data_IF_634846857649
#
_entry.id   IF_634846857649
#
_cell.length_a   1.000
_cell.length_b   1.000
_cell.length_c   1.000
_cell.angle_alpha   90.00
_cell.angle_beta   90.00
_cell.angle_gamma   90.00
#
_symmetry.space_group_name_H-M   'P 1'
#
loop_
_entity.id
_entity.type
_entity.pdbx_description
1 polymer ?
#
# COMPACT_ATOMS: atom_id res chain seq x y z
N UNK A 1 27.05 12.20 4.03
CA UNK A 1 27.14 12.39 5.00
C UNK A 1 28.15 11.29 5.82
N UNK A 2 29.25 11.67 6.50
CA UNK A 2 30.44 10.65 6.48
C UNK A 2 30.24 10.37 8.10
N UNK A 3 30.62 8.90 8.73
CA UNK A 3 30.12 8.57 10.03
C UNK A 3 30.75 9.33 11.16
N UNK A 4 31.14 10.18 11.27
CA UNK A 4 32.23 11.05 12.12
C UNK A 4 31.49 11.93 12.61
N UNK A 5 30.13 12.64 11.67
CA UNK A 5 29.06 14.07 11.72
C UNK A 5 28.36 13.39 12.61
N UNK A 6 27.91 12.29 12.30
CA UNK A 6 26.66 11.56 13.09
C UNK A 6 27.06 11.62 15.02
N UNK A 7 28.22 11.20 15.06
CA UNK A 7 28.65 10.96 16.60
C UNK A 7 28.81 12.28 17.23
N UNK A 8 29.68 12.92 16.72
CA UNK A 8 28.93 14.99 17.21
C UNK A 8 27.44 14.84 17.29
N UNK A 9 26.98 15.22 16.33
CA UNK A 9 25.86 15.76 16.32
C UNK A 9 24.90 14.67 17.16
N UNK A 10 24.85 12.88 17.50
CA UNK A 10 24.65 12.20 18.83
C UNK A 10 24.97 12.89 20.35
N UNK A 11 25.80 13.40 20.46
CA UNK A 11 26.65 13.74 21.65
C UNK A 11 26.11 15.38 21.96
N UNK A 12 26.04 16.10 20.46
CA UNK A 12 24.97 17.22 21.04
C UNK A 12 23.40 17.23 21.09
N UNK A 13 22.71 16.31 20.31
CA UNK A 13 21.23 15.96 20.58
C UNK A 13 21.23 15.19 22.28
N UNK A 14 21.79 14.85 23.03
CA UNK A 14 22.25 14.04 23.91
C UNK A 14 22.41 15.05 25.36
N UNK A 15 22.90 15.89 24.93
CA UNK A 15 23.79 16.98 25.77
C UNK A 15 22.77 17.97 26.30
N UNK A 16 21.99 17.67 24.80
CA UNK A 16 20.85 18.91 24.70
C UNK A 16 19.72 18.29 25.97
N UNK A 17 19.34 16.85 25.60
CA UNK A 17 18.43 16.34 26.47
C UNK A 17 18.55 16.13 27.77
N UNK A 18 19.71 16.30 28.16
CA UNK A 18 20.12 15.99 29.55
C UNK A 18 19.82 17.63 30.49
N UNK A 19 20.46 18.68 29.52
CA UNK A 19 20.51 20.28 30.35
C UNK A 19 19.28 20.72 30.53
N UNK A 20 18.40 20.24 29.19
CA UNK A 20 16.88 20.28 29.67
C UNK A 20 16.07 19.34 30.75
N UNK A 21 16.36 18.14 31.18
CA UNK A 21 16.20 17.65 32.05
C UNK A 21 16.52 18.21 33.70
N UNK A 22 17.59 18.68 33.63
CA UNK A 22 18.57 19.45 35.03
C UNK A 22 17.68 20.32 35.35
N UNK A 23 17.45 21.39 34.38
CA UNK A 23 16.49 22.59 34.44
C UNK A 23 15.19 23.00 34.50
N UNK A 24 14.70 22.21 35.65
CA UNK A 24 12.97 22.17 36.01
C UNK A 24 12.42 23.44 36.33
N UNK A 25 12.55 24.26 35.83
CA UNK A 25 12.29 25.89 35.92
C UNK A 25 11.50 26.75 35.18
N UNK A 26 11.27 25.87 33.95
CA UNK A 26 10.50 26.75 33.08
C UNK A 26 9.63 25.90 32.10
N UNK A 27 8.33 25.53 32.51
CA UNK A 27 7.82 23.57 32.77
C UNK A 27 7.44 23.29 31.22
N UNK A 28 6.58 23.90 30.08
CA UNK A 28 5.83 23.81 28.90
C UNK A 28 7.39 23.75 27.77
N UNK A 29 8.13 25.03 27.45
CA UNK A 29 8.54 25.29 26.50
C UNK A 29 9.99 24.37 26.42
N UNK A 30 10.62 24.53 27.83
CA UNK A 30 11.87 23.50 28.03
C UNK A 30 11.29 22.23 27.30
N UNK A 31 10.47 21.50 27.73
CA UNK A 31 9.68 20.01 27.88
C UNK A 31 9.36 19.60 26.18
N UNK A 32 8.89 20.62 25.42
CA UNK A 32 9.18 20.33 24.39
C UNK A 32 10.96 20.34 23.70
N UNK A 33 11.41 21.55 23.87
CA UNK A 33 12.93 21.55 23.45
C UNK A 33 13.91 20.09 23.78
N UNK A 34 13.15 19.60 24.99
CA UNK A 34 13.54 18.05 25.36
C UNK A 34 13.16 16.77 24.48
N UNK A 35 11.75 16.92 24.42
CA UNK A 35 11.20 16.12 23.14
C UNK A 35 11.91 16.44 21.57
N UNK A 36 12.21 17.29 21.26
CA UNK A 36 12.73 17.48 20.34
C UNK A 36 14.29 16.98 19.79
N UNK A 37 14.75 17.51 20.83
CA UNK A 37 16.36 16.29 21.35
C UNK A 37 16.16 15.05 21.51
N UNK A 38 15.18 14.16 22.28
CA UNK A 38 14.97 13.19 21.88
C UNK A 38 14.29 12.39 20.50
N UNK A 39 13.57 13.52 19.56
CA UNK A 39 13.14 13.13 18.66
C UNK A 39 14.50 13.11 17.54
N UNK A 40 15.32 14.12 17.88
CA UNK A 40 16.22 13.89 16.94
C UNK A 40 17.57 13.11 17.19
N UNK A 41 17.60 12.34 18.52
CA UNK A 41 18.17 11.15 18.58
C UNK A 41 17.74 10.12 17.94
N UNK A 42 16.24 9.51 18.18
CA UNK A 42 15.87 8.79 17.44
C UNK A 42 16.42 9.00 16.11
N UNK A 43 16.00 10.08 15.50
CA UNK A 43 16.49 9.92 13.65
C UNK A 43 17.87 9.86 13.81
N UNK A 44 18.59 9.98 14.65
CA UNK A 44 20.25 9.72 14.34
C UNK A 44 20.50 8.02 14.12
N UNK A 45 19.90 7.90 15.23
CA UNK A 45 20.14 6.33 15.38
C UNK A 45 19.34 5.69 14.60
N UNK A 46 18.67 5.78 13.72
CA UNK A 46 17.77 5.16 12.45
C UNK A 46 19.04 5.40 11.45
N UNK A 47 19.22 6.46 11.45
CA UNK A 47 20.44 6.90 10.15
C UNK A 47 21.64 5.91 10.26
N UNK A 48 21.74 5.75 11.87
CA UNK A 48 22.98 4.53 11.96
C UNK A 48 22.71 3.33 11.53
N UNK A 49 21.30 3.00 11.50
CA UNK A 49 20.88 1.82 11.17
C UNK A 49 20.43 0.76 12.56
N UNK A 50 20.83 1.29 13.44
CA UNK A 50 20.56 0.90 15.39
C UNK A 50 18.66 1.32 15.39
N UNK A 51 18.18 0.40 15.07
CA UNK A 51 16.60 0.68 14.89
C UNK A 51 16.23 0.53 16.22
N UNK A 52 17.24 -0.61 17.63
CA UNK A 52 16.55 -0.72 18.86
C UNK A 52 16.32 1.07 19.42
N UNK A 53 17.74 1.73 19.21
CA UNK A 53 17.77 2.80 19.83
C UNK A 53 16.79 4.16 19.22
N UNK A 54 16.80 3.72 17.75
CA UNK A 54 15.71 4.63 17.46
C UNK A 54 14.14 4.70 17.98
N UNK A 55 13.74 3.49 17.83
CA UNK A 55 12.42 3.12 18.74
C UNK A 55 12.27 3.45 20.48
N UNK A 56 13.51 3.37 21.24
CA UNK A 56 13.53 3.77 22.51
C UNK A 56 13.47 5.40 22.45
N UNK A 57 13.94 6.16 21.95
CA UNK A 57 13.98 7.30 21.88
C UNK A 57 12.81 8.07 21.38
N UNK A 58 12.77 7.73 20.18
CA UNK A 58 11.27 8.00 20.06
C UNK A 58 9.85 7.90 20.63
N UNK A 59 10.12 6.66 21.37
CA UNK A 59 8.87 6.52 22.33
C UNK A 59 9.21 6.99 23.35
N UNK A 60 10.16 7.70 23.77
CA UNK A 60 10.25 8.56 24.82
C UNK A 60 10.35 10.37 24.25
N UNK A 61 10.29 10.86 23.21
CA UNK A 61 9.36 12.04 22.70
C UNK A 61 8.09 11.50 22.53
N UNK A 62 7.43 10.54 21.90
CA UNK A 62 5.85 10.41 22.09
C UNK A 62 5.95 11.01 23.49
N UNK A 63 6.01 10.38 24.49
CA UNK A 63 5.26 10.38 25.87
C UNK A 63 5.24 12.10 26.10
N UNK A 64 6.64 12.58 25.79
CA UNK A 64 6.47 14.09 26.04
C UNK A 64 5.92 14.58 25.43
N UNK A 65 5.69 14.52 23.66
CA UNK A 65 4.77 15.05 22.81
C UNK A 65 3.07 15.13 23.09
N UNK A 66 2.92 13.67 23.76
CA UNK A 66 1.82 13.64 24.37
C UNK A 66 1.04 14.35 25.50
N UNK A 67 2.12 14.61 26.44
CA UNK A 67 1.75 15.34 27.16
C UNK A 67 1.50 17.13 27.07
N UNK A 68 2.04 17.13 26.52
CA UNK A 68 2.22 18.39 25.64
C UNK A 68 0.97 18.63 24.16
N UNK A 69 0.53 17.76 24.26
CA UNK A 69 -0.81 18.00 22.98
C UNK A 69 -0.79 18.34 21.90
N UNK A 70 1.04 17.93 21.34
CA UNK A 70 1.78 18.58 20.11
C UNK A 70 1.06 16.89 19.51
N UNK A 71 -0.19 16.62 19.07
CA UNK A 71 -1.01 15.89 17.84
C UNK A 71 0.08 15.01 17.08
N UNK A 72 0.80 16.32 15.87
CA UNK A 72 1.86 16.23 15.09
C UNK A 72 2.81 15.76 15.04
N UNK A 73 3.90 16.17 16.48
CA UNK A 73 4.64 15.55 16.66
C UNK A 73 4.82 13.95 17.44
N UNK A 74 3.33 13.67 17.84
CA UNK A 74 3.54 12.56 18.34
C UNK A 74 3.16 11.64 17.02
N UNK A 75 2.65 12.13 16.28
CA UNK A 75 2.44 11.24 15.00
C UNK A 75 3.86 11.28 14.36
N UNK A 76 4.60 11.46 13.91
CA UNK A 76 5.83 11.79 13.69
C UNK A 76 6.66 11.02 14.08
N UNK A 77 6.93 10.73 16.01
CA UNK A 77 7.45 9.35 16.45
C UNK A 77 6.52 8.14 16.57
N UNK A 78 5.68 8.04 16.01
CA UNK A 78 4.27 6.90 15.72
C UNK A 78 5.20 6.23 14.34
N UNK A 79 5.24 6.96 13.04
CA UNK A 79 6.25 6.85 12.13
C UNK A 79 7.47 6.44 12.30
N UNK A 80 8.36 6.90 12.85
CA UNK A 80 9.47 6.59 13.52
C UNK A 80 9.87 5.02 14.02
N UNK A 81 8.98 4.80 14.87
CA UNK A 81 8.30 3.75 15.53
C UNK A 81 8.19 2.26 14.58
N UNK A 82 7.34 3.12 13.53
CA UNK A 82 6.86 1.92 13.22
C UNK A 82 7.62 1.43 11.98
N UNK A 83 8.22 2.57 11.32
CA UNK A 83 8.99 1.93 10.10
C UNK A 83 10.58 1.31 11.06
N UNK A 84 11.19 1.49 11.77
CA UNK A 84 12.30 1.04 12.47
C UNK A 84 12.00 -0.18 13.18
N UNK A 85 10.47 -0.38 13.52
CA UNK A 85 10.27 -1.95 14.28
C UNK A 85 10.29 -2.65 13.06
N UNK A 86 9.80 -2.24 11.62
CA UNK A 86 9.56 -3.03 10.49
C UNK A 86 11.11 -3.53 10.22
N UNK A 87 11.83 -2.18 9.85
CA UNK A 87 13.18 -2.91 9.71
C UNK A 87 13.65 -3.64 10.43
N UNK A 88 13.45 -3.70 12.12
CA UNK A 88 13.96 -4.94 13.34
C UNK A 88 13.40 -5.85 12.83
N UNK A 89 12.20 -5.72 12.51
CA UNK A 89 12.01 -7.20 11.99
C UNK A 89 12.52 -8.48 10.80
N UNK A 90 12.73 -7.30 9.84
CA UNK A 90 13.43 -8.06 9.03
C UNK A 90 14.88 -8.15 9.26
N UNK A 91 15.82 -7.70 10.13
CA UNK A 91 17.10 -8.15 10.87
C UNK A 91 16.53 -9.49 11.96
N UNK A 92 15.74 -9.05 12.27
CA UNK A 92 15.66 -10.62 13.22
C UNK A 92 14.62 -11.95 12.78
N UNK A 93 15.09 -11.94 11.01
CA UNK A 93 14.66 -12.77 10.45
C UNK A 93 13.09 -12.92 9.70
N UNK A 94 12.18 -11.69 9.20
CA UNK A 94 11.70 -11.89 8.48
C UNK A 94 11.66 -11.46 7.33
N UNK A 95 11.20 -12.46 6.21
CA UNK A 95 11.57 -12.70 5.01
C UNK A 95 10.03 -13.08 4.39
N UNK A 96 9.61 -12.25 3.64
CA UNK A 96 8.74 -12.74 2.26
C UNK A 96 8.91 -14.09 1.98
N UNK A 97 9.88 -14.38 1.60
CA UNK A 97 9.87 -15.75 0.72
C UNK A 97 9.96 -16.99 1.74
N UNK A 98 10.74 -16.73 3.18
CA UNK A 98 10.53 -17.76 3.97
C UNK A 98 9.25 -18.94 4.75
N UNK A 99 9.36 -20.11 3.96
CA UNK A 99 8.02 -20.95 3.99
C UNK A 99 7.55 -20.97 5.43
N UNK A 100 8.52 -20.81 6.62
CA UNK A 100 8.58 -20.72 7.53
C UNK A 100 8.25 -19.81 8.88
N UNK A 101 7.44 -19.04 9.78
CA UNK A 101 6.64 -18.34 10.45
C UNK A 101 8.26 -17.80 11.08
N UNK A 102 8.14 -16.39 11.41
CA UNK A 102 9.06 -15.89 11.19
C UNK A 102 9.65 -15.88 12.67
N UNK A 103 10.93 -15.74 13.23
CA UNK A 103 11.12 -15.44 14.56
C UNK A 103 9.94 -14.81 15.73
N UNK A 104 9.99 -15.10 16.99
CA UNK A 104 9.04 -14.64 17.63
C UNK A 104 9.53 -13.26 17.99
N UNK A 105 10.75 -12.46 18.08
CA UNK A 105 11.36 -11.74 18.45
C UNK A 105 11.20 -10.51 16.94
N UNK A 106 11.16 -11.14 15.77
CA UNK A 106 10.54 -10.71 14.46
C UNK A 106 9.38 -10.63 14.81
N UNK A 107 8.34 -11.66 14.92
CA UNK A 107 6.19 -11.24 14.91
C UNK A 107 6.26 -9.76 16.10
N UNK A 108 6.93 -9.99 17.55
CA UNK A 108 7.38 -9.10 18.44
C UNK A 108 7.31 -7.39 17.69
N UNK A 109 8.39 -7.43 16.99
CA UNK A 109 8.57 -6.05 16.05
C UNK A 109 7.29 -5.77 15.20
N UNK A 110 7.20 -7.23 14.00
CA UNK A 110 5.88 -6.66 12.90
C UNK A 110 4.64 -5.95 13.80
N UNK A 111 4.31 -6.38 15.19
CA UNK A 111 3.14 -6.17 15.74
C UNK A 111 3.26 -4.94 16.07
N UNK A 112 4.67 -4.80 16.84
CA UNK A 112 4.78 -2.92 17.36
C UNK A 112 4.33 -2.45 15.98
N UNK A 113 5.19 -2.48 14.56
CA UNK A 113 5.08 -1.91 14.24
C UNK A 113 3.98 -1.31 13.46
N UNK A 114 3.40 -1.87 13.01
CA UNK A 114 1.84 -2.11 12.78
C UNK A 114 0.61 -1.07 14.16
N UNK A 115 0.99 -1.63 14.91
CA UNK A 115 0.26 -0.95 16.22
C UNK A 115 0.38 0.83 15.86
N UNK A 116 1.75 0.81 15.72
CA UNK A 116 2.63 2.02 15.54
C UNK A 116 1.62 3.30 14.60
N UNK A 117 1.81 2.34 12.89
CA UNK A 117 1.33 2.82 12.02
C UNK A 117 -0.19 3.16 12.19
N UNK A 118 -1.01 2.04 13.03
CA UNK A 118 -2.42 2.39 12.55
C UNK A 118 -2.61 3.76 14.24
N UNK A 119 -2.30 3.57 14.80
CA UNK A 119 -2.22 4.69 16.06
C UNK A 119 -2.02 5.97 15.45
N UNK A 120 -0.68 6.20 14.73
CA UNK A 120 -0.63 7.38 13.16
C UNK A 120 -1.91 7.97 12.21
N UNK A 121 -2.47 6.32 11.56
CA UNK A 121 -3.02 7.35 11.12
C UNK A 121 -4.62 7.54 11.78
N UNK A 122 -4.65 6.66 13.09
CA UNK A 122 -6.14 7.00 13.78
C UNK A 122 -5.89 8.90 14.15
N UNK A 123 -4.77 8.91 14.75
CA UNK A 123 -4.47 10.43 15.32
C UNK A 123 -4.77 11.32 14.17
N UNK A 124 -4.28 10.75 12.66
CA UNK A 124 -4.19 11.81 11.33
C UNK A 124 -5.90 12.00 11.19
N UNK A 125 -6.95 11.24 11.72
CA UNK A 125 -8.41 11.05 11.12
C UNK A 125 -8.97 12.23 12.20
N UNK A 126 -8.13 12.27 13.13
CA UNK A 126 -9.22 13.48 13.81
C UNK A 126 -8.37 14.81 14.25
N UNK A 127 -7.14 14.54 13.50
CA UNK A 127 -6.73 16.14 13.66
C UNK A 127 -6.24 16.46 12.45
N UNK A 128 -6.46 17.50 11.76
CA UNK A 128 -5.97 18.06 10.59
C UNK A 128 -4.18 18.18 11.04
N UNK A 129 -3.69 17.88 10.50
CA UNK A 129 -1.86 17.82 10.42
C UNK A 129 -1.72 18.87 9.12
N UNK A 130 -1.20 19.98 9.48
CA UNK A 130 -1.00 21.03 8.48
C UNK A 130 0.44 21.16 8.46
N UNK A 131 1.42 20.76 8.79
CA UNK A 131 2.89 20.89 9.24
C UNK A 131 3.65 20.04 8.08
N UNK A 132 3.23 18.90 8.20
CA UNK A 132 3.43 17.60 7.54
C UNK A 132 2.44 17.02 6.69
N UNK A 133 2.22 17.56 5.43
CA UNK A 133 0.54 16.24 4.99
C UNK A 133 1.35 15.12 4.19
N UNK A 134 2.34 15.17 4.33
CA UNK A 134 3.14 14.11 3.62
C UNK A 134 3.12 12.88 4.58
N UNK A 135 2.77 12.93 6.31
CA UNK A 135 3.12 11.98 7.04
C UNK A 135 2.02 10.76 6.86
N UNK A 136 0.88 11.20 6.15
CA UNK A 136 -0.10 10.11 6.08
C UNK A 136 0.13 8.84 4.97
N UNK A 137 0.61 9.54 3.84
CA UNK A 137 1.09 8.77 3.18
C UNK A 137 2.27 7.81 3.47
N UNK A 138 3.31 8.39 4.64
CA UNK A 138 4.20 7.34 4.75
C UNK A 138 4.01 6.77 5.87
N UNK A 139 2.83 6.40 6.75
CA UNK A 139 2.31 6.17 7.56
C UNK A 139 1.64 5.24 7.10
N UNK A 140 0.96 4.92 5.76
CA UNK A 140 0.50 3.76 4.64
C UNK A 140 1.45 3.21 4.62
N UNK A 141 2.57 3.76 3.93
CA UNK A 141 3.99 2.48 3.19
C UNK A 141 4.14 2.12 4.92
N UNK A 142 4.52 2.44 5.53
CA UNK A 142 4.74 1.79 6.58
C UNK A 142 3.55 0.65 7.17
N UNK A 143 2.31 0.87 7.16
CA UNK A 143 2.06 -0.60 7.46
C UNK A 143 2.17 -1.14 6.37
N UNK A 144 1.34 -1.06 5.36
CA UNK A 144 1.45 -1.38 3.40
C UNK A 144 3.10 -2.48 3.62
N UNK A 145 4.52 -1.99 4.31
CA UNK A 145 5.67 -2.50 4.46
C UNK A 145 5.19 -4.06 5.24
N UNK A 146 4.48 -4.00 6.53
CA UNK A 146 4.42 -4.43 7.65
C UNK A 146 3.62 -6.08 7.35
N UNK A 147 2.32 -5.18 6.44
CA UNK A 147 1.97 -6.73 5.90
C UNK A 147 2.39 -7.05 4.69
N UNK A 148 3.51 -6.60 3.79
CA UNK A 148 3.74 -7.01 3.04
C UNK A 148 4.99 -8.56 3.93
N UNK A 149 5.49 -7.96 4.58
CA UNK A 149 6.12 -8.86 5.59
C UNK A 149 5.30 -10.32 6.15
N UNK A 150 4.08 -9.95 6.83
CA UNK A 150 2.69 -10.82 6.96
C UNK A 150 2.34 -11.42 5.83
N UNK A 151 3.32 -11.28 4.45
CA UNK A 151 2.14 -11.67 2.96
C UNK A 151 0.46 -11.75 2.67
N UNK A 152 0.56 -10.30 3.93
CA UNK A 152 -0.72 -9.79 3.44
C UNK A 152 -0.65 -8.26 1.82
N UNK A 153 -0.45 -9.26 1.12
CA UNK A 153 0.25 -8.42 -0.57
C UNK A 153 -1.44 -7.46 -0.64
N UNK A 154 -2.60 -8.03 -0.92
CA UNK A 154 -3.26 -7.58 -0.88
C UNK A 154 -4.23 -5.86 -0.32
N UNK A 155 -3.89 -6.56 0.99
CA UNK A 155 -3.76 -5.30 2.19
C UNK A 155 -3.19 -4.29 2.09
N UNK A 156 -1.56 -4.88 2.02
CA UNK A 156 -0.54 -3.99 1.46
C UNK A 156 -0.85 -3.12 0.39
N UNK A 157 -1.01 -3.49 -0.66
CA UNK A 157 -1.53 -2.52 -1.83
C UNK A 157 -2.70 -1.76 -1.98
N UNK A 158 -3.92 -1.94 -1.22
CA UNK A 158 -4.54 -1.09 -0.68
C UNK A 158 -4.09 0.41 -0.06
N UNK A 159 -3.58 0.00 0.75
CA UNK A 159 -2.62 0.71 1.48
C UNK A 159 -1.43 2.05 0.32
N UNK A 160 -0.46 1.05 -0.42
CA UNK A 160 0.31 1.47 -1.45
C UNK A 160 -0.82 2.65 -2.32
N UNK A 161 -1.87 2.13 -2.16
CA UNK A 161 -2.55 2.85 -3.78
C UNK A 161 -3.26 4.48 -3.28
N UNK A 162 -4.06 4.23 -1.73
CA UNK A 162 -4.07 5.14 -1.32
C UNK A 162 -2.86 6.38 -0.75
N UNK A 163 -1.65 5.77 -0.55
CA UNK A 163 -0.62 6.75 0.00
C UNK A 163 -0.52 7.24 -2.00
N UNK A 164 0.11 6.30 -3.13
CA UNK A 164 0.08 6.92 -3.93
C UNK A 164 -0.28 8.20 -4.47
N UNK A 165 -1.96 8.15 -4.84
CA UNK A 165 -2.58 9.19 -4.67
C UNK A 165 -2.67 10.67 -3.75
N UNK A 166 -1.94 10.08 -2.32
CA UNK A 166 -1.88 11.14 -1.60
C UNK A 166 -0.31 12.09 -1.64
N UNK A 167 0.69 11.21 -2.55
CA UNK A 167 1.82 11.44 -2.41
C UNK A 167 1.67 12.44 -3.88
N UNK A 168 1.07 12.09 -5.06
CA UNK A 168 0.43 12.94 -6.33
C UNK A 168 0.16 14.71 -5.73
N UNK A 169 -1.09 14.37 -5.20
CA UNK A 169 -1.74 15.52 -4.65
C UNK A 169 -0.96 16.31 -3.98
N UNK A 170 0.22 15.94 -3.21
CA UNK A 170 1.03 16.85 -3.09
C UNK A 170 2.54 17.22 -3.70
N UNK A 171 2.74 16.34 -5.29
CA UNK A 171 3.58 16.80 -5.58
C UNK A 171 4.79 16.25 -5.27
N UNK A 172 4.68 15.24 -4.09
CA UNK A 172 5.91 14.08 -3.81
C UNK A 172 6.34 13.48 -4.41
N UNK A 173 6.84 13.80 -5.35
CA UNK A 173 7.52 12.61 -6.61
C UNK A 173 8.52 11.68 -5.98
N UNK A 174 9.41 11.54 -5.15
CA UNK A 174 10.44 10.97 -4.45
C UNK A 174 9.57 9.53 -4.02
N UNK A 175 8.51 10.35 -2.64
CA UNK A 175 7.67 9.18 -2.56
C UNK A 175 6.61 8.44 -2.65
N UNK A 176 6.14 9.24 -3.58
CA UNK A 176 5.47 8.16 -4.95
C UNK A 176 5.86 7.74 -5.08
N UNK A 177 7.15 7.59 -5.85
CA UNK A 177 8.13 6.48 -6.74
C UNK A 177 8.47 5.68 -5.74
N UNK A 178 9.08 5.67 -4.34
CA UNK A 178 9.15 4.77 -3.62
C UNK A 178 8.04 3.83 -3.35
N UNK A 179 6.63 4.49 -2.93
CA UNK A 179 5.51 3.38 -2.73
C UNK A 179 4.89 2.91 -4.08
N UNK A 180 5.53 3.39 -5.38
CA UNK A 180 4.84 2.48 -6.34
C UNK A 180 6.33 1.09 -6.39
N UNK A 181 7.30 1.40 -6.39
CA UNK A 181 8.29 0.33 -6.08
C UNK A 181 7.71 -1.00 -4.74
N UNK A 182 7.27 -0.15 -4.22
CA UNK A 182 6.76 -1.31 -3.06
C UNK A 182 5.53 -1.70 -3.18
N UNK A 183 4.78 -0.94 -4.19
CA UNK A 183 3.29 -1.64 -5.00
C UNK A 183 3.64 -3.03 -6.00
N UNK A 184 5.14 -2.48 -6.73
CA UNK A 184 5.63 -3.50 -7.76
C UNK A 184 5.87 -4.78 -6.80
N UNK A 185 6.75 -4.76 -5.85
CA UNK A 185 7.17 -5.79 -5.09
C UNK A 185 6.12 -6.38 -4.97
N UNK A 186 4.77 -5.93 -4.18
CA UNK A 186 3.90 -6.61 -3.76
C UNK A 186 2.98 -7.29 -5.09
N UNK A 187 3.17 -6.40 -6.21
CA UNK A 187 2.42 -7.60 -7.15
C UNK A 187 2.81 -8.38 -7.66
N UNK A 188 4.10 -8.28 -8.07
CA UNK A 188 5.49 -9.50 -8.00
C UNK A 188 5.13 -10.33 -7.28
N UNK A 189 4.98 -10.70 -6.10
CA UNK A 189 4.82 -11.68 -5.16
C UNK A 189 3.32 -12.28 -6.40
N UNK A 190 2.45 -11.46 -6.55
CA UNK A 190 1.12 -11.92 -6.21
C UNK A 190 1.42 -12.40 -7.73
N UNK A 191 1.69 -12.33 -8.39
CA UNK A 191 2.27 -12.71 -9.89
C UNK A 191 1.63 -11.48 -11.30
N UNK A 192 1.53 -10.74 -10.67
CA UNK A 192 0.58 -10.02 -11.27
C UNK A 192 1.89 -8.95 -12.29
N UNK A 193 2.52 -9.66 -13.08
CA UNK A 193 3.90 -9.23 -13.60
C UNK A 193 3.73 -8.10 -14.69
N UNK A 194 2.92 -7.75 -15.16
CA UNK A 194 2.50 -6.67 -16.20
C UNK A 194 1.77 -5.25 -15.44
N UNK A 195 1.71 -5.46 -14.29
CA UNK A 195 0.80 -4.40 -13.54
C UNK A 195 2.45 -4.09 -12.29
N UNK A 196 3.12 -5.22 -12.43
CA UNK A 196 4.20 -4.52 -11.42
C UNK A 196 5.33 -3.99 -12.39
N UNK A 197 5.56 -4.13 -13.47
CA UNK A 197 6.18 -3.82 -14.79
C UNK A 197 5.50 -2.41 -15.10
N UNK A 198 4.55 -1.92 -15.18
CA UNK A 198 3.93 -0.82 -15.46
C UNK A 198 4.07 0.38 -14.04
N UNK A 199 3.74 -0.55 -12.54
CA UNK A 199 4.21 0.16 -11.33
C UNK A 199 6.06 0.64 -11.45
N UNK A 200 6.41 -0.28 -11.71
CA UNK A 200 8.27 0.03 -11.58
C UNK A 200 8.51 0.81 -12.77
N UNK A 201 7.78 1.08 -14.10
CA UNK A 201 7.97 2.18 -15.17
C UNK A 201 7.44 3.46 -14.61
N UNK A 202 6.39 3.78 -13.76
CA UNK A 202 6.16 4.81 -13.61
C UNK A 202 7.07 5.62 -12.32
N UNK A 203 7.61 3.92 -11.39
CA UNK A 203 8.66 5.04 -10.44
C UNK A 203 9.79 5.35 -11.28
N UNK A 204 10.32 4.82 -12.05
CA UNK A 204 11.76 5.06 -13.15
C UNK A 204 11.29 6.44 -13.48
N UNK A 205 10.58 6.55 -14.15
CA UNK A 205 9.84 8.22 -14.68
C UNK A 205 9.95 8.93 -13.68
N UNK A 206 9.65 9.08 -12.42
CA UNK A 206 9.28 9.84 -11.34
C UNK A 206 11.16 9.75 -10.71
N UNK A 207 11.61 9.02 -10.59
CA UNK A 207 12.87 9.05 -10.10
C UNK A 207 14.18 10.11 -10.89
N UNK A 208 13.89 9.85 -12.17
CA UNK A 208 14.18 10.18 -13.46
C UNK A 208 13.97 11.89 -13.25
N UNK A 209 12.91 11.95 -13.06
CA UNK A 209 12.45 13.77 -12.86
C UNK A 209 12.85 14.29 -11.68
N UNK A 210 13.08 13.47 -10.64
CA UNK A 210 13.72 14.17 -9.66
C UNK A 210 15.53 14.26 -9.37
N UNK A 211 16.16 13.36 -10.32
CA UNK A 211 17.82 12.95 -10.30
C UNK A 211 18.13 12.25 -9.07
N UNK A 212 17.18 11.65 -8.75
CA UNK A 212 17.55 10.74 -7.85
C UNK A 212 18.37 8.94 -8.17
N UNK A 213 19.38 8.84 -8.48
CA UNK A 213 20.20 8.05 -9.13
C UNK A 213 20.13 6.66 -8.24
N UNK A 214 19.71 6.76 -7.11
CA UNK A 214 19.68 5.75 -5.95
C UNK A 214 18.23 5.02 -6.48
N UNK A 215 17.25 5.88 -6.56
CA UNK A 215 16.37 5.30 -6.89
C UNK A 215 15.78 4.92 -8.30
N UNK A 216 16.52 5.77 -9.36
CA UNK A 216 16.42 5.16 -10.66
C UNK A 216 16.99 3.68 -10.65
N UNK A 217 18.32 3.41 -10.18
CA UNK A 217 18.74 2.15 -10.07
C UNK A 217 17.91 0.83 -9.78
N UNK A 218 17.60 0.97 -8.38
CA UNK A 218 16.12 0.31 -7.86
C UNK A 218 15.33 -0.12 -8.85
N UNK A 219 14.66 0.91 -9.49
CA UNK A 219 13.43 0.86 -10.88
C UNK A 219 13.93 -0.15 -11.50
N UNK A 220 15.09 0.42 -12.04
CA UNK A 220 15.50 -0.64 -13.24
C UNK A 220 15.68 -1.96 -13.10
N UNK A 221 16.58 -2.38 -11.34
CA UNK A 221 16.82 -3.69 -11.53
C UNK A 221 14.92 -4.50 -10.96
N UNK A 222 14.25 -3.40 -10.90
CA UNK A 222 12.69 -3.99 -10.77
C UNK A 222 12.02 -4.57 -11.94
N UNK A 223 12.93 -3.69 -12.79
CA UNK A 223 12.10 -3.54 -14.33
C UNK A 223 12.99 -4.87 -15.07
N UNK A 224 13.63 -5.02 -14.71
CA UNK A 224 14.61 -6.56 -15.27
C UNK A 224 14.17 -7.75 -14.63
N UNK A 225 13.39 -7.88 -13.22
CA UNK A 225 12.71 -8.98 -12.47
C UNK A 225 11.64 -8.84 -13.28
N UNK A 226 10.58 -8.14 -13.54
CA UNK A 226 9.61 -7.91 -13.71
C UNK A 226 9.43 -8.55 -15.41
N UNK A 227 9.89 -7.86 -16.38
CA UNK A 227 10.06 -8.01 -17.37
C UNK A 227 10.38 -9.45 -18.03
N UNK A 228 12.07 -9.82 -17.85
CA UNK A 228 12.96 -11.11 -17.99
C UNK A 228 11.70 -12.55 -17.18
N UNK A 229 10.49 -12.41 -16.69
CA UNK A 229 9.94 -13.10 -15.98
C UNK A 229 8.53 -13.54 -17.22
N UNK A 230 8.12 -11.83 -17.89
CA UNK A 230 7.22 -12.16 -18.98
C UNK A 230 7.47 -12.30 -20.15
N UNK A 231 8.99 -12.14 -20.21
CA UNK A 231 9.07 -12.94 -21.85
C UNK A 231 9.74 -14.39 -21.67
N UNK A 232 9.19 -15.13 -20.68
CA UNK A 232 9.54 -16.65 -20.58
C UNK A 232 8.54 -17.10 -21.75
N UNK A 233 8.29 -17.16 -23.04
CA UNK A 233 7.64 -18.16 -23.79
C UNK A 233 7.16 -19.81 -22.63
N UNK A 234 5.79 -19.83 -22.82
CA UNK A 234 5.79 -21.61 -22.25
C UNK A 234 6.45 -22.29 -23.33
N UNK A 235 7.53 -22.29 -23.26
CA UNK A 235 8.67 -22.97 -23.75
C UNK A 235 8.41 -24.43 -22.67
N UNK A 236 8.14 -25.65 -23.51
CA UNK A 236 8.36 -27.18 -23.40
C UNK A 236 9.91 -26.52 -22.91
N UNK A 237 9.71 -27.60 -21.55
CA UNK A 237 10.92 -27.63 -21.19
C UNK A 237 11.55 -28.69 -22.26
N UNK A 238 12.76 -28.73 -22.85
CA UNK A 238 13.30 -29.75 -23.87
C UNK A 238 13.54 -31.26 -22.91
N UNK A 239 12.57 -31.78 -23.43
CA UNK A 239 12.71 -33.31 -22.72
C UNK A 239 13.95 -33.88 -23.79
N UNK A 240 14.73 -34.63 -22.40
CA UNK A 240 15.33 -35.48 -23.32
C UNK A 240 15.10 -36.62 -24.04
N UNK A 241 15.39 -36.45 -25.60
CA UNK A 241 15.07 -37.60 -26.08
C UNK A 241 15.68 -39.05 -25.54
N UNK A 242 15.11 -39.54 -24.22
CA UNK A 242 15.39 -40.84 -23.88
C UNK A 242 15.15 -41.75 -25.04
N UNK A 243 16.14 -42.69 -25.30
CA UNK A 243 16.16 -43.73 -25.94
C UNK A 243 15.75 -44.54 -24.91
N UNK A 244 14.48 -45.17 -24.42
CA UNK A 244 13.95 -45.86 -23.48
C UNK A 244 13.54 -47.15 -24.45
N UNK A 245 14.44 -47.83 -23.73
CA UNK A 245 13.69 -49.53 -24.49
C UNK A 245 13.14 -49.77 -23.66
N UNK A 246 12.38 -50.73 -24.17
CA UNK A 246 11.15 -51.28 -23.11
C UNK A 246 11.10 -51.86 -21.72
N UNK A 247 10.56 -51.34 -20.57
CA UNK A 247 10.41 -51.96 -19.76
C UNK A 247 10.69 -50.84 -18.29
N UNK A 248 11.21 -49.70 -18.24
CA UNK A 248 11.57 -49.03 -16.99
C UNK A 248 10.75 -47.76 -16.86
N UNK A 249 9.82 -47.40 -16.38
CA UNK A 249 9.25 -46.45 -15.42
C UNK A 249 10.23 -45.29 -14.66
N UNK A 250 10.58 -44.17 -15.14
CA UNK A 250 11.66 -43.54 -14.81
C UNK A 250 10.99 -42.85 -13.25
N UNK A 251 11.81 -42.66 -12.48
CA UNK A 251 11.50 -42.35 -10.93
C UNK A 251 10.80 -41.61 -10.44
N UNK A 252 10.87 -40.21 -11.63
CA UNK A 252 10.06 -38.81 -11.66
C UNK A 252 8.54 -38.77 -11.77
N UNK A 253 8.02 -40.21 -12.13
CA UNK A 253 7.09 -40.32 -12.60
C UNK A 253 6.04 -40.62 -10.94
N UNK A 254 7.02 -41.76 -9.71
CA UNK A 254 6.53 -41.87 -8.71
C UNK A 254 6.13 -40.71 -8.06
N UNK A 255 6.87 -39.59 -7.91
CA UNK A 255 6.69 -38.45 -6.92
C UNK A 255 5.83 -37.27 -7.40
N UNK A 256 5.61 -37.76 -8.75
CA UNK A 256 4.41 -36.53 -9.35
C UNK A 256 3.25 -36.48 -8.54
N UNK A 257 2.25 -37.62 -8.06
CA UNK A 257 1.27 -37.47 -7.50
C UNK A 257 1.01 -37.53 -5.42
N UNK A 258 1.98 -36.34 -5.20
CA UNK A 258 1.99 -36.34 -4.23
C UNK A 258 2.07 -34.89 -3.19
N UNK A 259 2.15 -33.96 -4.49
CA UNK A 259 2.37 -32.27 -4.31
C UNK A 259 1.01 -31.47 -4.62
N UNK A 260 -0.35 -32.66 -5.42
CA UNK A 260 -1.11 -31.94 -5.27
C UNK A 260 -2.46 -31.95 -4.84
N UNK A 261 -2.56 -31.53 -3.49
CA UNK A 261 -3.48 -32.01 -2.46
C UNK A 261 -3.34 -30.27 -1.22
N UNK A 262 -4.37 -30.06 -1.56
CA UNK A 262 -5.23 -28.75 -0.78
C UNK A 262 -4.34 -27.25 -0.30
N UNK A 263 -4.09 -26.23 -1.49
CA UNK A 263 -4.35 -25.01 -1.03
C UNK A 263 -5.62 -24.73 -1.12
N UNK A 264 -6.32 -24.00 -0.60
CA UNK A 264 -7.79 -23.05 -0.91
C UNK A 264 -7.46 -22.13 -2.16
N UNK A 265 -8.63 -22.30 -3.54
CA UNK A 265 -8.26 -21.38 -4.37
C UNK A 265 -8.97 -19.91 -3.70
N UNK A 266 -8.07 -18.79 -3.77
CA UNK A 266 -8.43 -17.51 -3.19
C UNK A 266 -8.79 -17.33 -4.48
N UNK A 267 -10.22 -16.81 -4.12
CA UNK A 267 -11.08 -16.00 -5.08
C UNK A 267 -10.36 -14.69 -5.64
N UNK A 268 -10.24 -14.80 -7.32
CA UNK A 268 -9.75 -14.01 -8.09
C UNK A 268 -10.31 -12.70 -7.30
N UNK A 269 -9.59 -11.71 -6.88
CA UNK A 269 -9.96 -10.21 -6.67
C UNK A 269 -9.71 -9.86 -7.72
N UNK A 270 -9.71 -9.44 -9.17
CA UNK A 270 -9.48 -8.90 -10.11
C UNK A 270 -9.70 -7.38 -9.93
N UNK A 271 -8.74 -6.35 -9.69
CA UNK A 271 -9.26 -4.99 -9.85
C UNK A 271 -9.59 -4.40 -11.79
N UNK A 272 -10.56 -4.77 -11.78
CA UNK A 272 -10.77 -4.31 -13.61
C UNK A 272 -9.95 -2.95 -13.84
N UNK A 273 -9.16 -2.83 -14.58
CA UNK A 273 -8.95 -1.82 -15.15
C UNK A 273 -10.05 -1.16 -16.08
N UNK A 274 -10.97 -0.14 -15.52
CA UNK A 274 -12.33 0.25 -16.68
C UNK A 274 -11.80 -0.41 -18.10
N UNK A 275 -12.54 -1.46 -18.60
CA UNK A 275 -12.65 -1.72 -19.76
C UNK A 275 -13.94 -0.51 -20.34
N UNK A 276 -13.18 -0.21 -21.35
CA UNK A 276 -13.90 0.51 -22.57
C UNK A 276 -14.24 2.05 -22.50
N UNK A 277 -13.96 2.80 -23.37
CA UNK A 277 -14.09 3.94 -23.35
C UNK A 277 -15.28 4.69 -22.62
N UNK A 278 -15.29 5.97 -22.20
CA UNK A 278 -16.18 6.64 -21.49
C UNK A 278 -17.44 6.78 -22.62
N UNK A 279 -18.51 6.77 -22.41
CA UNK A 279 -19.32 6.89 -22.59
C UNK A 279 -20.18 8.53 -23.58
N UNK A 280 -19.53 8.42 -24.92
CA UNK A 280 -20.13 9.45 -25.73
C UNK A 280 -21.41 10.24 -25.10
N UNK A 281 -21.68 11.35 -24.56
CA UNK A 281 -22.57 12.47 -23.89
C UNK A 281 -24.08 12.84 -24.57
N UNK A 282 -23.12 12.38 -26.03
CA UNK A 282 -24.34 13.04 -26.90
C UNK A 282 -25.71 11.97 -27.48
N UNK A 283 -25.48 10.77 -26.80
CA UNK A 283 -26.84 9.98 -27.35
C UNK A 283 -26.76 9.01 -26.47
N UNK A 284 -27.13 10.05 -24.88
CA UNK A 284 -27.45 8.67 -23.74
C UNK A 284 -28.59 8.29 -23.57
N UNK A 285 -28.81 7.22 -24.09
CA UNK A 285 -30.26 6.38 -23.94
C UNK A 285 -30.08 5.79 -22.45
N UNK A 286 -31.29 5.74 -21.85
CA UNK A 286 -31.15 5.09 -20.56
C UNK A 286 -30.80 3.22 -20.77
N UNK A 287 -31.19 2.92 -22.06
CA UNK A 287 -30.42 1.60 -21.92
C UNK A 287 -28.87 1.20 -21.98
N UNK A 288 -28.36 2.14 -22.93
CA UNK A 288 -26.49 2.68 -22.41
C UNK A 288 -25.80 2.54 -21.39
N UNK A 289 -26.70 3.58 -20.37
CA UNK A 289 -26.33 3.86 -19.03
C UNK A 289 -26.16 2.54 -18.40
N UNK A 290 -27.83 1.91 -18.50
CA UNK A 290 -27.74 0.79 -17.38
C UNK A 290 -26.60 -0.97 -18.33
N UNK A 291 -26.65 -0.61 -19.31
CA UNK A 291 -25.37 -1.59 -19.73
C UNK A 291 -24.37 -0.87 -19.59
N UNK A 292 -23.77 -0.02 -19.19
CA UNK A 292 -22.30 0.57 -19.08
C UNK A 292 -22.69 0.12 -17.49
N UNK A 293 -22.96 0.68 -16.29
CA UNK A 293 -23.38 0.46 -15.25
C UNK A 293 -23.05 -1.41 -14.81
N UNK A 294 -23.66 -1.98 -15.66
CA UNK A 294 -24.31 -3.25 -15.65
C UNK A 294 -22.48 -4.12 -15.71
N UNK A 295 -22.14 -3.88 -16.54
CA UNK A 295 -20.74 -3.78 -17.08
C UNK A 295 -19.59 -3.87 -15.79
N UNK A 296 -19.84 -2.60 -15.01
CA UNK A 296 -19.04 -2.38 -13.74
C UNK A 296 -19.56 -2.74 -12.61
N UNK A 297 -20.66 -2.76 -12.41
CA UNK A 297 -20.92 -4.57 -11.14
C UNK A 297 -20.63 -5.55 -11.84
N UNK A 298 -20.75 -6.21 -12.83
CA UNK A 298 -20.12 -7.53 -13.20
C UNK A 298 -18.52 -7.48 -13.24
N UNK A 299 -17.86 -6.83 -12.98
CA UNK A 299 -16.29 -6.49 -13.52
C UNK A 299 -16.21 -6.55 -11.91
N UNK A 300 -16.64 -5.79 -10.61
CA UNK A 300 -16.64 -5.56 -9.44
C UNK A 300 -16.89 -7.05 -8.65
N UNK A 301 -17.80 -7.60 -9.03
CA UNK A 301 -18.10 -8.46 -8.65
C UNK A 301 -18.32 -10.41 -8.94
N UNK A 302 -17.23 -9.77 -9.90
CA UNK A 302 -16.69 -10.94 -10.75
C UNK A 302 -17.78 -12.06 -11.17
N UNK A 303 -18.93 -11.44 -11.24
CA UNK A 303 -20.21 -12.09 -11.83
C UNK A 303 -20.40 -11.74 -13.62
N UNK A 304 -20.85 -12.91 -14.38
CA UNK A 304 -21.31 -12.86 -15.48
C UNK A 304 -22.90 -11.54 -15.15
N UNK A 305 -22.31 -10.58 -16.54
CA UNK A 305 -23.40 -9.69 -16.83
C UNK A 305 -25.13 -10.39 -17.06
N UNK A 306 -24.79 -11.85 -17.51
CA UNK A 306 -26.37 -12.15 -18.20
C UNK A 306 -26.38 -12.56 -16.54
N UNK A 307 -26.19 -12.80 -15.07
CA UNK A 307 -26.66 -13.13 -13.86
C UNK A 307 -26.97 -11.69 -13.08
N UNK A 308 -26.66 -10.64 -13.43
CA UNK A 308 -26.68 -9.69 -12.32
C UNK A 308 -28.25 -8.99 -13.11
N UNK A 309 -29.32 -9.44 -12.29
CA UNK A 309 -30.56 -8.49 -12.14
C UNK A 309 -30.66 -6.86 -11.90
N UNK A 310 -31.61 -6.30 -13.04
CA UNK A 310 -31.11 -4.53 -12.60
C UNK A 310 -31.80 -4.31 -11.71
N UNK A 311 -33.02 -4.78 -11.01
CA UNK A 311 -33.85 -4.81 -9.79
C UNK A 311 -33.38 -5.21 -8.44
N UNK A 312 -32.32 -6.48 -8.55
CA UNK A 312 -32.06 -6.50 -7.18
C UNK A 312 -30.94 -6.27 -6.56
N UNK A 313 -31.04 -5.72 -5.55
CA UNK A 313 -30.13 -5.06 -4.33
C UNK A 313 -28.81 -5.46 -4.57
N UNK A 314 -27.69 -4.53 -4.85
CA UNK A 314 -26.49 -4.55 -5.44
C UNK A 314 -25.63 -5.74 -4.42
N UNK A 315 -25.82 -5.34 -2.87
CA UNK A 315 -25.44 -6.29 -1.76
C UNK A 315 -25.93 -7.77 -1.93
N UNK A 316 -27.04 -8.13 -2.17
CA UNK A 316 -27.80 -9.55 -2.39
C UNK A 316 -27.05 -10.03 -3.54
N UNK A 317 -26.50 -9.10 -4.73
CA UNK A 317 -26.05 -9.64 -6.38
C UNK A 317 -24.52 -9.79 -5.83
N UNK A 318 -23.69 -9.81 -4.26
CA UNK A 318 -22.48 -10.51 -3.85
C UNK A 318 -21.64 -8.91 -3.73
N UNK A 319 -22.29 -7.65 -3.74
CA UNK A 319 -21.46 -6.61 -3.62
C UNK A 319 -21.36 -5.95 -1.67
N UNK A 320 -20.45 -6.15 -1.44
CA UNK A 320 -19.35 -5.82 0.12
C UNK A 320 -19.40 -4.31 0.11
N UNK A 321 -19.08 -4.33 1.47
CA UNK A 321 -19.18 -2.81 2.10
C UNK A 321 -17.74 -2.04 0.93
N UNK A 322 -16.82 -3.07 0.86
CA UNK A 322 -15.39 -2.29 0.27
C UNK A 322 -15.45 -2.51 -1.07
N UNK A 323 -16.48 -3.58 -1.84
CA UNK A 323 -16.43 -3.31 -3.32
C UNK A 323 -16.94 -2.10 -3.36
N UNK A 324 -18.21 -1.52 -2.73
CA UNK A 324 -19.18 -0.22 -3.00
C UNK A 324 -18.38 1.03 -3.48
N UNK A 325 -17.09 0.68 -2.76
CA UNK A 325 -16.51 2.46 -3.02
C UNK A 325 -15.44 2.04 -4.51
N UNK A 326 -15.04 0.84 -4.83
CA UNK A 326 -14.69 0.71 -5.90
C UNK A 326 -15.36 0.78 -7.26
N UNK A 327 -16.38 0.15 -7.02
CA UNK A 327 -17.87 0.63 -8.25
C UNK A 327 -18.34 2.22 -8.12
N UNK A 328 -18.21 3.05 -7.19
CA UNK A 328 -18.75 4.52 -7.61
C UNK A 328 -17.13 4.72 -7.29
N UNK A 329 -16.23 4.79 -7.95
CA UNK A 329 -14.85 5.21 -8.33
C UNK A 329 -14.72 5.19 -9.99
N UNK A 330 -15.03 3.01 -10.12
CA UNK A 330 -14.94 3.42 -11.49
C UNK A 330 -15.95 3.91 -12.38
N UNK A 331 -17.65 4.00 -11.90
CA UNK A 331 -18.52 4.78 -12.15
C UNK A 331 -18.41 6.03 -12.64
N UNK A 332 -17.46 6.81 -11.56
CA UNK A 332 -16.78 7.99 -11.76
C UNK A 332 -16.07 8.89 -13.08
N UNK A 333 -15.17 7.38 -13.19
CA UNK A 333 -14.66 7.48 -13.99
C UNK A 333 -14.64 6.98 -15.82
N UNK A 334 -16.07 6.51 -15.88
CA UNK A 334 -16.79 6.29 -16.97
C UNK A 334 -18.01 6.69 -17.24
N UNK A 335 -18.44 7.72 -16.10
CA UNK A 335 -19.68 8.23 -16.16
C UNK A 335 -19.13 9.96 -16.22
N UNK A 336 -19.05 11.46 -16.36
CA UNK A 336 -18.97 12.19 -16.07
C UNK A 336 -19.64 13.15 -15.36
N UNK A 337 -20.51 12.27 -14.74
CA UNK A 337 -21.40 12.76 -13.46
C UNK A 337 -20.72 12.58 -11.87
N UNK A 338 -21.22 13.37 -11.29
CA UNK A 338 -20.72 13.74 -9.28
C UNK A 338 -22.22 12.85 -9.17
N UNK A 339 -20.96 11.62 -8.65
CA UNK A 339 -21.55 10.60 -7.48
C UNK A 339 -21.37 10.47 -6.27
N UNK A 340 -22.28 10.92 -5.79
CA UNK A 340 -22.48 11.06 -4.02
C UNK A 340 -22.00 9.18 -3.61
N UNK A 341 -21.15 9.49 -2.30
CA UNK A 341 -20.27 8.67 -1.46
C UNK A 341 -21.31 7.64 -1.23
N UNK A 342 -22.64 8.45 -0.94
CA UNK A 342 -23.60 7.42 -0.80
C UNK A 342 -24.02 6.42 -1.59
N UNK A 343 -23.72 6.42 -2.81
CA UNK A 343 -24.46 5.70 -3.84
C UNK A 343 -25.04 4.57 -3.73
N UNK A 344 -24.28 3.49 -3.22
CA UNK A 344 -24.64 2.05 -2.93
C UNK A 344 -25.36 1.85 -1.74
N UNK A 345 -25.93 3.22 -1.18
CA UNK A 345 -26.91 2.61 0.08
C UNK A 345 -28.09 3.70 -0.61
N UNK A 346 -28.10 4.53 -1.42
CA UNK A 346 -29.13 5.33 -1.59
C UNK A 346 -29.87 4.99 -2.83
N UNK A 347 -29.09 4.38 -3.75
CA UNK A 347 -29.71 3.96 -5.01
C UNK A 347 -29.36 2.13 -4.82
N UNK A 348 -29.63 1.48 -4.54
CA UNK A 348 -29.06 0.14 -4.08
C UNK A 348 -29.05 -0.70 -5.13
N UNK A 349 -29.88 -0.53 -6.32
CA UNK A 349 -30.44 -1.62 -7.55
C UNK A 349 -29.35 -0.16 -8.72
N UNK A 350 -29.28 -1.02 -9.84
CA UNK A 350 -28.68 -0.62 -11.26
C UNK A 350 -29.91 0.38 -11.71
N UNK A 351 -30.79 -0.06 -11.69
CA UNK A 351 -31.88 0.73 -12.03
C UNK A 351 -32.07 2.12 -11.48
N UNK A 352 -31.88 2.27 -10.45
CA UNK A 352 -31.82 3.49 -9.55
C UNK A 352 -30.57 4.28 -9.95
N UNK A 353 -29.08 3.82 -10.01
CA UNK A 353 -28.37 4.24 -10.25
C UNK A 353 -28.22 4.82 -11.95
N UNK A 354 -29.11 4.06 -12.91
CA UNK A 354 -28.87 4.60 -14.07
C UNK A 354 -30.01 5.73 -14.24
N UNK A 355 -31.05 5.57 -13.28
CA UNK A 355 -32.14 6.81 -13.47
C UNK A 355 -31.06 7.78 -12.57
N UNK A 356 -30.57 7.95 -11.67
CA UNK A 356 -29.31 9.03 -10.96
C UNK A 356 -28.66 9.45 -12.35
N UNK A 357 -28.26 8.68 -12.66
CA UNK A 357 -26.98 9.02 -14.12
C UNK A 357 -27.99 10.18 -15.25
N UNK A 358 -29.36 9.28 -15.81
CA UNK A 358 -30.43 10.06 -16.72
C UNK A 358 -30.59 11.62 -16.17
N UNK A 359 -30.89 11.61 -15.02
CA UNK A 359 -31.34 12.74 -14.36
C UNK A 359 -30.65 13.81 -14.13
N UNK A 360 -29.08 13.36 -13.53
CA UNK A 360 -28.09 14.18 -13.50
C UNK A 360 -28.07 14.95 -14.97
N UNK A 361 -27.57 13.91 -15.83
CA UNK A 361 -27.41 14.60 -17.30
C UNK A 361 -28.23 15.65 -17.77
N UNK A 362 -29.33 15.10 -17.69
CA UNK A 362 -30.43 16.33 -18.21
C UNK A 362 -30.73 17.66 -17.35
N UNK A 363 -29.86 17.82 -16.25
CA UNK A 363 -30.11 18.40 -15.24
C UNK A 363 -28.51 19.62 -16.16
N UNK A 364 -27.53 18.78 -17.04
CA UNK A 364 -26.59 19.54 -17.22
C UNK A 364 -26.78 20.19 -18.52
N UNK A 365 -27.87 20.02 -19.04
CA UNK A 365 -28.42 20.25 -20.89
C UNK A 365 -29.08 21.37 -20.88
N UNK A 366 -29.83 21.58 -19.21
CA UNK A 366 -30.95 23.14 -19.35
C UNK A 366 -30.03 24.41 -18.36
#
# INVERSE_FOLDING_TARGET
>A
MEMGDYETALQRAQKASTIYHQERDLFERQKREEADARYLCGEIFWKRGDHKAAINWAERARASYRELEQTEDEVLCLYVVAENAARLASQEGARVEDSQPPPRAARDALEKALKSAEAGLKLLRVSACVAHPELHGQLLCARAQVLTLKRMFVEALVSLDEAVVRFRNLEEYVLEADALLRACDNLYALRQLREASEAAEEALMLYQHCEDFEGEERAKEMLQKTTFVAARPAEAMPMPQAQAGPGVTPVWLQQADVAAEAAPAAAKVVVPTATGPALDMNAVTPEAVMSKVREIVAAVTATDQSEIDAETPLMEAGLTSSSAILLRDLLGKALPVSLPATLVFDYPTIADMTELVHQSTMAIKN
#
